data_IF_645906061288
#
_entry.id   IF_645906061288
#
_cell.length_a   1.000
_cell.length_b   1.000
_cell.length_c   1.000
_cell.angle_alpha   90.00
_cell.angle_beta   90.00
_cell.angle_gamma   90.00
#
_symmetry.space_group_name_H-M   'P 1'
#
loop_
_entity.id
_entity.type
_entity.pdbx_description
1 polymer ?
#
# COMPACT_ATOMS: atom_id res chain seq x y z
N UNK A 1 -5.97 -33.61 -15.13
CA UNK A 1 -7.31 -34.70 -14.96
C UNK A 1 -8.50 -34.38 -16.57
N UNK A 2 -8.92 -35.03 -16.28
CA UNK A 2 -9.63 -35.03 -17.68
C UNK A 2 -10.42 -33.40 -17.85
N UNK A 3 -10.65 -33.01 -19.05
CA UNK A 3 -11.07 -31.89 -19.44
C UNK A 3 -12.89 -31.77 -19.13
N UNK A 4 -13.17 -30.55 -18.47
CA UNK A 4 -14.41 -30.35 -18.26
C UNK A 4 -14.73 -30.15 -19.62
N UNK A 5 -16.37 -30.90 -19.92
CA UNK A 5 -16.96 -30.59 -21.36
C UNK A 5 -17.52 -29.15 -21.14
N UNK A 6 -17.17 -28.34 -22.37
CA UNK A 6 -17.64 -27.16 -22.92
C UNK A 6 -18.70 -26.38 -22.45
N UNK A 7 -20.29 -27.70 -23.07
CA UNK A 7 -21.57 -27.17 -21.88
C UNK A 7 -21.25 -26.84 -20.88
N UNK A 8 -20.92 -28.27 -19.85
CA UNK A 8 -20.75 -28.18 -18.17
C UNK A 8 -20.00 -26.79 -18.11
N UNK A 9 -18.63 -26.25 -18.34
CA UNK A 9 -18.08 -25.15 -17.69
C UNK A 9 -19.18 -24.30 -18.19
N UNK A 10 -19.42 -23.97 -19.50
CA UNK A 10 -20.20 -22.38 -19.59
C UNK A 10 -21.42 -22.72 -18.99
N UNK A 11 -22.19 -23.57 -18.58
CA UNK A 11 -23.37 -23.80 -17.71
C UNK A 11 -23.29 -23.97 -16.40
N UNK A 12 -21.82 -23.69 -15.48
CA UNK A 12 -21.53 -23.25 -14.32
C UNK A 12 -20.91 -21.77 -14.47
N UNK A 13 -20.54 -21.18 -15.55
CA UNK A 13 -20.60 -19.71 -15.80
C UNK A 13 -21.82 -19.27 -15.68
N UNK A 14 -22.77 -19.39 -16.21
CA UNK A 14 -24.25 -18.88 -16.08
C UNK A 14 -25.30 -19.14 -15.16
N UNK A 15 -24.67 -20.10 -14.56
CA UNK A 15 -25.35 -20.08 -13.17
C UNK A 15 -25.25 -19.35 -12.10
N UNK A 16 -23.33 -19.00 -11.49
CA UNK A 16 -23.24 -18.21 -10.73
C UNK A 16 -22.90 -16.84 -11.46
N UNK A 17 -23.72 -16.82 -12.50
CA UNK A 17 -23.69 -15.08 -13.06
C UNK A 17 -25.69 -15.20 -12.58
N UNK A 18 -26.10 -15.59 -13.01
CA UNK A 18 -27.87 -16.02 -12.33
C UNK A 18 -27.44 -15.96 -10.85
N UNK A 19 -26.71 -16.65 -10.44
CA UNK A 19 -27.08 -16.48 -8.66
C UNK A 19 -26.44 -14.72 -8.64
N UNK A 20 -25.42 -14.25 -9.37
CA UNK A 20 -25.46 -12.69 -9.08
C UNK A 20 -26.56 -11.74 -9.14
N UNK A 21 -27.32 -11.66 -10.33
CA UNK A 21 -28.57 -11.31 -11.01
C UNK A 21 -29.67 -11.38 -9.42
N UNK A 22 -29.84 -12.40 -8.68
CA UNK A 22 -30.79 -12.61 -7.73
C UNK A 22 -30.45 -11.65 -6.39
N UNK A 23 -28.95 -11.11 -6.40
CA UNK A 23 -28.56 -10.44 -5.31
C UNK A 23 -28.97 -8.78 -5.78
N UNK A 24 -29.53 -8.09 -4.40
CA UNK A 24 -29.05 -6.51 -4.99
C UNK A 24 -27.41 -6.25 -4.85
N UNK A 25 -27.34 -6.11 -6.26
CA UNK A 25 -25.93 -5.77 -6.42
C UNK A 25 -25.90 -5.53 -7.80
N UNK A 26 -24.88 -4.66 -7.66
CA UNK A 26 -24.23 -4.31 -9.30
C UNK A 26 -23.43 -4.75 -9.83
N UNK A 27 -22.83 -5.29 -10.63
CA UNK A 27 -21.47 -5.51 -10.94
C UNK A 27 -20.80 -5.30 -12.28
N UNK A 28 -19.53 -5.77 -12.29
CA UNK A 28 -18.74 -5.11 -13.92
C UNK A 28 -17.95 -6.24 -13.98
N UNK A 29 -17.42 -6.67 -15.11
CA UNK A 29 -16.91 -8.15 -15.36
C UNK A 29 -16.47 -7.99 -16.95
N UNK A 30 -15.12 -8.73 -16.53
CA UNK A 30 -14.47 -8.96 -18.02
C UNK A 30 -13.43 -9.65 -17.95
N UNK A 31 -13.17 -10.57 -19.00
CA UNK A 31 -11.99 -11.87 -18.78
C UNK A 31 -11.66 -11.41 -20.53
N UNK A 32 -10.37 -11.42 -20.74
CA UNK A 32 -9.65 -11.09 -21.58
C UNK A 32 -8.40 -12.04 -22.21
N UNK A 33 -8.32 -12.61 -23.25
CA UNK A 33 -7.18 -13.01 -23.75
C UNK A 33 -6.09 -11.90 -24.57
N UNK A 34 -4.54 -11.86 -24.08
CA UNK A 34 -3.96 -11.12 -24.74
C UNK A 34 -4.02 -11.84 -26.16
N UNK A 35 -3.85 -12.95 -26.84
CA UNK A 35 -4.14 -13.13 -27.82
C UNK A 35 -5.83 -13.39 -28.89
N UNK A 36 -6.45 -13.45 -28.29
CA UNK A 36 -7.64 -13.60 -28.82
C UNK A 36 -8.30 -12.31 -28.43
N UNK A 37 -8.38 -11.21 -27.39
CA UNK A 37 -8.67 -10.23 -27.11
C UNK A 37 -10.26 -10.81 -25.96
N UNK A 38 -11.65 -9.96 -26.34
CA UNK A 38 -11.89 -10.39 -25.00
C UNK A 38 -13.02 -11.44 -25.04
N UNK A 39 -12.70 -12.27 -24.05
CA UNK A 39 -13.51 -13.85 -24.01
C UNK A 39 -14.68 -13.20 -23.44
N UNK A 40 -15.35 -12.96 -22.61
CA UNK A 40 -16.69 -12.80 -21.41
C UNK A 40 -16.18 -11.55 -21.14
N UNK A 41 -17.55 -10.91 -21.16
CA UNK A 41 -17.79 -9.71 -19.86
C UNK A 41 -19.56 -9.62 -19.71
N UNK A 42 -19.67 -8.97 -18.95
CA UNK A 42 -21.00 -8.72 -18.26
C UNK A 42 -20.75 -7.04 -17.77
N UNK A 43 -21.49 -5.52 -17.96
CA UNK A 43 -21.29 -4.39 -17.57
C UNK A 43 -20.32 -4.44 -17.64
N UNK A 44 -19.12 -4.72 -18.75
CA UNK A 44 -17.10 -4.49 -18.29
C UNK A 44 -17.25 -2.77 -17.82
N UNK A 45 -18.48 -1.58 -18.39
CA UNK A 45 -17.78 -0.74 -18.51
C UNK A 45 -18.55 -0.22 -17.80
N UNK A 46 -19.73 -0.16 -16.57
CA UNK A 46 -20.05 0.23 -15.22
C UNK A 46 -18.92 0.42 -14.50
N UNK A 47 -18.76 1.80 -14.14
CA UNK A 47 -18.21 2.39 -13.54
C UNK A 47 -18.43 2.08 -11.70
N UNK A 48 -17.68 0.94 -11.34
CA UNK A 48 -18.31 0.63 -9.66
C UNK A 48 -17.23 1.49 -8.50
N UNK A 49 -17.12 1.13 -7.48
CA UNK A 49 -16.26 1.47 -6.40
C UNK A 49 -15.42 0.20 -6.15
N UNK A 50 -14.31 0.68 -6.95
CA UNK A 50 -12.80 -0.50 -7.12
C UNK A 50 -12.89 -1.15 -5.92
N UNK A 51 -12.74 -0.67 -4.34
CA UNK A 51 -12.15 -1.02 -2.99
C UNK A 51 -10.84 -1.06 -3.32
N UNK A 52 -9.85 -2.04 -2.64
CA UNK A 52 -8.61 -1.95 -3.00
C UNK A 52 -8.08 -2.35 -4.07
N UNK A 53 -8.81 -2.54 -4.90
CA UNK A 53 -8.14 -2.29 -6.74
C UNK A 53 -7.73 -1.86 -7.24
N UNK A 54 -8.26 -0.11 -6.47
CA UNK A 54 -7.74 0.87 -6.42
C UNK A 54 -5.93 1.00 -6.85
N UNK A 55 -5.39 0.17 -5.82
CA UNK A 55 -4.46 -0.58 -5.44
C UNK A 55 -3.54 -0.84 -6.60
N UNK A 56 -4.34 -1.35 -7.66
CA UNK A 56 -3.53 -2.39 -8.78
C UNK A 56 -3.70 -0.77 -9.74
N UNK A 57 -3.94 0.18 -9.74
CA UNK A 57 -3.54 1.83 -10.72
C UNK A 57 -2.56 2.39 -10.05
N UNK A 58 -2.53 2.51 -8.37
CA UNK A 58 -1.73 2.78 -7.84
C UNK A 58 -0.27 2.63 -7.96
N UNK A 59 -0.33 1.08 -7.98
CA UNK A 59 0.90 0.18 -8.38
C UNK A 59 1.55 0.67 -9.53
N UNK A 60 0.72 0.42 -10.31
CA UNK A 60 1.19 0.62 -11.71
C UNK A 60 1.47 2.30 -12.03
N UNK A 61 0.44 3.26 -11.49
CA UNK A 61 1.25 4.35 -11.41
C UNK A 61 2.79 4.72 -10.36
N UNK A 62 2.90 4.52 -9.78
CA UNK A 62 4.27 4.27 -8.91
C UNK A 62 5.15 3.60 -10.11
N UNK A 63 5.24 2.62 -10.45
CA UNK A 63 6.16 2.22 -11.20
C UNK A 63 6.21 2.73 -12.67
N UNK A 64 5.40 3.79 -13.01
CA UNK A 64 5.49 4.46 -14.35
C UNK A 64 6.23 6.22 -13.66
N UNK A 65 6.25 6.35 -12.77
CA UNK A 65 6.14 7.97 -12.18
C UNK A 65 7.67 7.94 -11.31
N UNK A 66 8.19 6.81 -10.46
CA UNK A 66 9.16 6.83 -9.50
C UNK A 66 9.70 5.70 -10.44
N UNK A 67 11.21 5.61 -9.80
CA UNK A 67 12.37 4.87 -10.03
C UNK A 67 11.81 3.61 -8.88
N UNK A 68 11.47 2.17 -9.45
CA UNK A 68 11.53 0.90 -9.13
C UNK A 68 12.61 0.60 -7.36
N UNK A 69 13.94 0.75 -7.68
CA UNK A 69 14.61 1.07 -6.63
C UNK A 69 14.54 2.36 -6.02
N UNK A 70 13.91 3.07 -6.49
CA UNK A 70 13.27 4.56 -5.27
C UNK A 70 13.23 4.01 -3.85
N UNK A 71 13.55 4.82 -2.86
CA UNK A 71 13.27 4.37 -1.30
C UNK A 71 12.97 6.16 -0.43
N UNK A 72 12.11 6.07 0.10
CA UNK A 72 11.70 7.17 1.26
C UNK A 72 12.94 7.44 2.41
N UNK A 73 13.08 8.63 2.80
CA UNK A 73 13.91 8.74 3.57
C UNK A 73 13.52 9.53 5.18
N UNK A 74 13.84 9.01 5.71
CA UNK A 74 13.64 9.47 7.69
C UNK A 74 15.06 9.77 8.34
N UNK A 75 15.04 11.08 8.19
CA UNK A 75 16.30 11.46 8.27
C UNK A 75 16.36 11.53 10.38
N UNK A 76 17.74 11.92 10.93
CA UNK A 76 18.07 12.20 11.97
C UNK A 76 18.59 13.09 12.10
N UNK A 77 18.67 14.31 12.57
CA UNK A 77 19.58 15.28 12.71
C UNK A 77 19.86 16.55 14.18
N UNK A 78 20.79 16.86 13.90
CA UNK A 78 21.09 17.51 15.52
C UNK A 78 21.47 18.83 15.57
N UNK A 79 21.22 20.12 16.00
CA UNK A 79 21.68 21.48 16.40
C UNK A 79 22.51 21.67 17.31
N UNK A 80 23.14 22.70 17.23
CA UNK A 80 24.14 23.12 17.95
C UNK A 80 24.10 23.21 19.47
N UNK A 81 22.59 23.67 19.96
CA UNK A 81 21.83 23.28 21.43
C UNK A 81 21.55 22.06 21.19
N UNK A 82 22.24 20.49 21.00
CA UNK A 82 22.02 18.94 21.07
C UNK A 82 20.10 19.37 20.74
N UNK A 83 19.39 20.16 20.29
CA UNK A 83 18.11 19.75 19.88
C UNK A 83 18.28 18.34 18.70
N UNK A 84 17.40 17.50 18.79
CA UNK A 84 17.43 16.50 18.18
C UNK A 84 16.07 16.62 17.33
N UNK A 85 16.43 16.37 15.73
CA UNK A 85 15.03 16.86 14.73
C UNK A 85 15.01 15.16 14.19
N UNK A 86 13.53 14.74 14.37
CA UNK A 86 13.44 13.19 13.26
C UNK A 86 12.77 14.06 11.92
N UNK A 87 13.06 14.28 10.72
CA UNK A 87 12.39 14.43 9.76
C UNK A 87 11.75 13.46 8.58
N UNK A 88 10.46 13.20 9.13
CA UNK A 88 9.75 12.41 8.00
C UNK A 88 9.54 12.98 6.53
N UNK A 89 9.90 11.81 5.91
CA UNK A 89 9.82 11.16 4.93
C UNK A 89 8.55 10.25 4.46
N UNK A 90 7.32 10.54 5.12
CA UNK A 90 6.28 9.49 4.52
C UNK A 90 6.87 8.24 4.25
N UNK A 91 7.58 7.59 5.07
CA UNK A 91 7.60 5.76 5.02
C UNK A 91 6.77 5.23 5.78
N UNK A 92 6.19 4.68 4.92
CA UNK A 92 5.23 3.61 5.80
C UNK A 92 5.62 2.37 6.71
N UNK A 93 7.11 2.64 6.53
CA UNK A 93 7.57 1.00 7.08
C UNK A 93 8.31 1.69 8.13
N UNK A 94 8.38 3.14 8.51
CA UNK A 94 9.45 3.34 9.43
C UNK A 94 8.76 3.03 10.91
N UNK A 95 9.81 2.22 11.77
CA UNK A 95 9.46 1.44 13.08
C UNK A 95 10.18 2.28 14.23
N UNK A 96 9.67 1.90 15.57
CA UNK A 96 10.72 1.92 16.80
C UNK A 96 11.94 1.17 16.94
N UNK A 97 12.43 0.32 16.43
CA UNK A 97 13.59 -0.38 15.72
C UNK A 97 14.38 0.52 14.92
N UNK A 98 13.93 1.31 14.40
CA UNK A 98 14.56 2.63 13.65
C UNK A 98 14.93 3.59 13.75
N UNK A 99 14.05 3.95 14.93
CA UNK A 99 14.27 5.16 16.01
C UNK A 99 15.36 4.35 17.41
N UNK A 100 15.92 3.21 17.78
CA UNK A 100 16.12 2.99 18.32
C UNK A 100 18.13 3.10 17.56
N UNK A 101 17.93 2.66 16.20
CA UNK A 101 19.05 3.03 15.74
C UNK A 101 19.71 4.44 15.82
N UNK A 102 18.73 5.18 15.28
CA UNK A 102 19.14 7.02 15.65
C UNK A 102 19.54 7.36 17.09
N UNK A 103 19.17 6.49 18.02
CA UNK A 103 19.64 6.55 19.76
C UNK A 103 21.03 6.00 19.49
N UNK A 104 21.55 4.76 18.60
CA UNK A 104 22.45 4.50 18.92
C UNK A 104 23.83 5.63 18.10
N UNK A 105 23.16 5.98 17.00
CA UNK A 105 23.86 6.78 16.05
C UNK A 105 24.14 8.25 17.06
N UNK A 106 23.47 8.81 17.74
CA UNK A 106 23.29 9.98 18.86
C UNK A 106 24.27 9.14 19.98
N UNK A 107 24.23 8.10 20.86
CA UNK A 107 24.96 7.96 21.47
C UNK A 107 26.54 8.11 21.02
N UNK A 108 27.07 7.53 19.75
CA UNK A 108 28.49 7.46 18.94
C UNK A 108 28.64 8.86 18.93
N UNK A 109 27.79 9.58 18.36
CA UNK A 109 28.22 11.00 18.39
C UNK A 109 28.37 12.29 19.41
N UNK A 110 27.47 12.26 20.37
CA UNK A 110 27.60 13.09 21.93
C UNK A 110 28.14 12.43 23.14
N UNK A 111 28.08 10.61 22.76
CA UNK A 111 29.10 9.86 24.10
C UNK A 111 30.44 10.13 24.07
N UNK A 112 30.93 10.68 25.53
CA UNK A 112 32.41 10.31 25.56
C UNK A 112 33.18 9.18 25.32
N UNK A 113 34.41 9.07 24.52
CA UNK A 113 34.39 7.64 23.97
C UNK A 113 35.10 6.90 25.47
N UNK A 114 34.72 5.65 25.76
CA UNK A 114 35.32 5.04 26.54
C UNK A 114 36.63 5.11 26.91
N UNK A 115 37.59 5.91 26.96
CA UNK A 115 38.94 5.77 27.04
C UNK A 115 38.79 6.53 28.65
N UNK A 116 38.71 5.88 29.83
CA UNK A 116 39.45 5.74 31.21
C UNK A 116 39.75 4.58 31.43
N UNK A 117 40.74 3.98 30.78
CA UNK A 117 42.09 3.52 31.60
C UNK A 117 41.52 3.52 32.91
N UNK A 118 41.33 2.35 34.08
CA UNK A 118 41.32 2.03 35.01
C UNK A 118 42.49 2.03 35.57
N UNK A 119 42.83 2.88 36.54
CA UNK A 119 43.76 3.04 38.12
C UNK A 119 42.86 3.15 39.16
N UNK A 120 42.83 2.48 39.76
CA UNK A 120 42.34 1.40 41.05
C UNK A 120 42.38 3.28 42.26
N UNK A 121 41.27 3.46 42.55
CA UNK A 121 40.97 4.19 43.89
C UNK A 121 40.02 5.20 43.61
N UNK A 122 39.25 5.27 44.68
CA UNK A 122 38.17 6.31 44.58
C UNK A 122 37.86 7.15 43.44
N UNK A 123 37.25 6.90 42.32
CA UNK A 123 36.15 7.70 41.49
C UNK A 123 34.65 6.96 41.32
N UNK A 124 33.97 7.65 41.78
CA UNK A 124 32.47 7.43 41.44
C UNK A 124 32.40 7.43 39.42
N UNK A 125 31.51 6.46 39.30
CA UNK A 125 31.27 5.97 37.96
C UNK A 125 31.36 7.42 37.17
N UNK A 126 31.80 8.01 36.50
CA UNK A 126 31.04 8.99 35.68
C UNK A 126 31.20 8.32 34.30
N UNK A 127 29.64 7.83 34.21
CA UNK A 127 28.85 7.31 33.17
C UNK A 127 28.53 8.14 32.18
N UNK A 128 28.95 7.95 31.68
CA UNK A 128 29.05 9.20 30.06
C UNK A 128 27.36 9.25 29.74
N UNK A 129 26.68 10.31 30.54
CA UNK A 129 25.48 10.14 29.97
C UNK A 129 25.69 10.88 28.83
N UNK A 130 24.63 10.27 27.84
CA UNK A 130 24.41 10.93 26.12
C UNK A 130 23.17 12.23 26.92
N UNK A 131 23.43 13.53 26.71
CA UNK A 131 22.06 14.30 27.06
C UNK A 131 21.75 14.79 25.39
N UNK A 132 20.55 15.27 25.40
CA UNK A 132 19.68 15.72 24.54
C UNK A 132 18.73 17.09 24.77
N UNK A 133 18.52 18.37 24.22
CA UNK A 133 17.43 18.92 24.22
C UNK A 133 16.46 18.64 23.86
N UNK A 134 15.69 19.64 23.16
CA UNK A 134 14.35 19.12 22.60
C UNK A 134 14.66 17.81 21.56
N UNK A 135 13.23 17.03 21.47
CA UNK A 135 13.45 16.06 20.45
C UNK A 135 12.35 16.38 19.79
N UNK A 136 12.24 16.86 18.25
CA UNK A 136 11.59 17.67 17.62
C UNK A 136 11.19 16.96 16.34
N UNK A 137 9.82 16.25 16.07
CA UNK A 137 9.41 15.50 15.09
C UNK A 137 9.19 16.92 13.95
N UNK A 138 9.90 16.83 12.64
CA UNK A 138 9.46 17.75 11.57
C UNK A 138 9.02 16.83 10.57
N UNK A 139 7.63 16.36 10.57
CA UNK A 139 6.92 16.64 9.45
C UNK A 139 6.58 17.56 7.97
N UNK A 140 7.17 18.38 7.93
CA UNK A 140 6.81 19.35 7.03
C UNK A 140 7.05 19.15 5.65
N UNK A 141 7.87 17.98 5.18
CA UNK A 141 8.23 17.68 4.01
C UNK A 141 6.93 16.85 2.88
N UNK A 142 5.88 16.76 4.14
CA UNK A 142 4.49 16.18 3.51
C UNK A 142 3.15 17.50 4.40
N UNK A 143 2.28 17.40 3.91
CA UNK A 143 1.16 18.19 3.59
C UNK A 143 0.99 17.71 5.07
N UNK A 144 0.00 18.50 5.73
CA UNK A 144 -0.65 18.28 7.37
C UNK A 144 -2.47 17.79 7.25
N UNK A 145 -2.08 16.76 5.86
CA UNK A 145 -3.43 16.97 5.72
C UNK A 145 -4.01 15.08 7.05
N UNK A 146 -4.76 14.78 7.25
CA UNK A 146 -4.95 13.74 8.29
C UNK A 146 -5.82 12.50 7.66
N UNK A 147 -6.56 13.43 6.88
CA UNK A 147 -7.48 12.54 6.03
C UNK A 147 -7.52 11.86 4.47
N UNK A 148 -7.80 11.26 3.83
CA UNK A 148 -7.41 11.34 2.38
C UNK A 148 -9.32 11.33 2.30
N UNK A 149 -9.34 11.94 0.47
CA UNK A 149 -10.58 12.88 -0.24
C UNK A 149 -11.65 11.40 0.02
N UNK A 150 -12.99 11.72 0.24
CA UNK A 150 -14.02 10.89 0.20
C UNK A 150 -14.14 9.84 1.23
N UNK A 151 -12.90 9.77 2.27
CA UNK A 151 -13.16 8.76 3.31
C UNK A 151 -14.25 9.27 4.31
N UNK A 152 -14.86 8.06 4.93
CA UNK A 152 -16.18 7.93 5.78
C UNK A 152 -15.22 7.96 7.26
N UNK A 153 -15.52 8.88 8.04
CA UNK A 153 -15.25 9.52 9.38
C UNK A 153 -15.08 7.78 9.87
N UNK A 154 -15.60 6.91 9.72
CA UNK A 154 -15.30 5.69 10.61
C UNK A 154 -13.98 5.18 9.91
N UNK A 155 -13.67 5.47 8.93
CA UNK A 155 -12.23 4.74 8.60
C UNK A 155 -11.21 4.70 9.49
N UNK A 156 -11.23 5.99 9.94
CA UNK A 156 -10.35 6.76 11.26
C UNK A 156 -11.08 6.07 12.40
N UNK A 157 -10.58 5.28 13.18
CA UNK A 157 -9.36 4.90 13.03
C UNK A 157 -9.40 3.42 12.33
N UNK A 158 -10.53 2.08 11.99
CA UNK A 158 -11.02 1.10 12.01
C UNK A 158 -9.79 0.74 10.67
N UNK A 159 -9.73 1.41 9.53
CA UNK A 159 -9.03 0.70 8.62
C UNK A 159 -7.50 1.48 8.08
N UNK A 160 -7.46 2.63 8.41
CA UNK A 160 -6.54 3.53 8.36
C UNK A 160 -5.83 4.28 9.45
N UNK A 161 -4.71 4.59 9.72
CA UNK A 161 -4.24 5.79 10.74
C UNK A 161 -4.81 7.21 10.28
N UNK A 162 -4.44 8.50 11.01
CA UNK A 162 -4.13 9.93 10.76
C UNK A 162 -2.42 9.68 9.89
N UNK A 163 -3.09 10.15 8.76
CA UNK A 163 -1.84 10.50 8.13
C UNK A 163 -0.78 11.41 8.67
N UNK A 164 0.45 11.77 8.39
CA UNK A 164 1.74 12.70 8.48
C UNK A 164 2.62 12.34 8.13
N UNK A 165 3.25 13.58 7.68
CA UNK A 165 4.76 13.10 7.03
C UNK A 165 5.72 11.87 7.87
N UNK A 166 5.77 12.23 8.82
CA UNK A 166 6.23 10.91 10.21
C UNK A 166 5.57 9.61 10.04
N UNK A 167 5.29 8.74 9.74
CA UNK A 167 4.74 7.45 9.49
C UNK A 167 5.59 6.34 10.26
N UNK A 168 5.34 6.67 11.80
CA UNK A 168 6.16 5.90 12.94
C UNK A 168 5.37 4.57 13.40
N UNK A 169 5.65 3.66 13.02
CA UNK A 169 4.76 2.24 14.09
C UNK A 169 3.35 2.14 13.32
N UNK A 170 2.90 2.77 11.94
CA UNK A 170 1.76 3.39 11.59
C UNK A 170 1.03 3.90 12.51
N UNK A 171 1.42 5.25 13.55
CA UNK A 171 1.10 6.12 13.84
C UNK A 171 0.12 5.23 14.91
N UNK A 172 0.51 4.46 15.86
CA UNK A 172 -0.35 4.14 16.76
C UNK A 172 0.86 3.87 17.97
N UNK A 173 -0.24 4.05 18.81
CA UNK A 173 0.03 4.26 20.32
C UNK A 173 0.85 2.47 20.96
N UNK A 174 2.34 2.71 21.24
CA UNK A 174 2.98 1.41 21.68
C UNK A 174 2.32 0.27 23.11
N UNK A 175 1.51 1.16 23.54
CA UNK A 175 0.90 0.29 24.95
C UNK A 175 -0.01 -0.07 24.50
N UNK A 176 -1.05 -0.04 23.56
CA UNK A 176 -2.57 -0.43 23.15
C UNK A 176 -2.68 -0.75 21.70
N UNK A 177 -1.83 0.07 20.89
CA UNK A 177 -1.76 -0.08 19.27
C UNK A 177 -3.13 0.52 18.81
N UNK A 178 -3.90 1.94 19.31
CA UNK A 178 -4.44 2.60 19.07
C UNK A 178 -4.15 3.45 18.57
N UNK A 179 -4.93 3.70 17.34
CA UNK A 179 -4.05 5.06 16.48
C UNK A 179 -4.07 6.57 17.07
N UNK A 180 -3.14 7.21 17.04
CA UNK A 180 -2.71 8.63 17.32
C UNK A 180 -3.69 9.40 17.09
N UNK A 181 -4.16 10.47 17.99
CA UNK A 181 -5.23 11.21 17.62
C UNK A 181 -4.35 12.54 16.99
N UNK A 182 -3.43 12.85 17.38
CA UNK A 182 -1.84 13.87 16.64
C UNK A 182 -1.07 13.45 16.19
N UNK A 183 -0.64 12.33 15.17
CA UNK A 183 0.08 11.59 14.87
C UNK A 183 1.73 12.44 14.77
N UNK A 184 2.10 13.33 14.45
CA UNK A 184 3.14 14.28 14.81
C UNK A 184 3.64 14.27 16.31
N UNK A 185 2.85 15.18 17.01
CA UNK A 185 3.01 15.35 18.56
C UNK A 185 3.43 13.91 19.69
N UNK A 186 1.96 13.23 18.53
CA UNK A 186 2.38 11.68 19.73
C UNK A 186 4.02 10.59 19.12
N UNK A 187 4.17 11.05 17.70
CA UNK A 187 5.02 10.38 17.32
C UNK A 187 6.87 11.51 18.38
N UNK A 188 6.37 12.37 18.20
CA UNK A 188 7.43 12.75 19.38
C UNK A 188 7.87 12.37 20.22
N UNK A 189 6.66 12.24 21.39
CA UNK A 189 6.76 11.71 22.57
C UNK A 189 7.05 10.52 22.45
N UNK A 190 6.87 9.17 21.69
CA UNK A 190 7.05 8.39 21.29
C UNK A 190 9.01 8.51 20.71
N UNK A 191 9.24 9.30 19.95
CA UNK A 191 10.51 9.08 19.99
C UNK A 191 11.68 9.38 21.08
N UNK A 192 10.86 10.20 21.70
CA UNK A 192 11.66 10.64 23.08
C UNK A 192 11.25 9.93 24.36
N UNK A 193 10.31 8.94 24.16
CA UNK A 193 10.16 7.98 25.10
C UNK A 193 11.24 6.58 24.78
N UNK A 194 11.73 6.11 23.40
CA UNK A 194 12.56 5.49 22.69
C UNK A 194 14.09 6.17 23.26
N UNK A 195 14.16 6.96 22.57
CA UNK A 195 15.51 7.65 23.29
C UNK A 195 15.86 7.77 24.90
N UNK A 196 15.33 7.69 25.83
CA UNK A 196 15.19 7.52 26.97
C UNK A 196 15.37 6.27 27.65
N UNK A 197 14.48 5.13 26.88
CA UNK A 197 14.62 3.67 26.95
C UNK A 197 16.19 3.18 26.45
N UNK A 198 16.53 3.80 25.72
CA UNK A 198 18.06 3.40 25.09
C UNK A 198 19.14 4.02 26.34
N UNK A 199 18.70 4.58 27.02
CA UNK A 199 19.40 5.83 28.14
C UNK A 199 19.98 6.99 27.60
N UNK A 200 19.67 7.80 26.82
CA UNK A 200 19.48 9.14 26.42
C UNK A 200 18.77 10.01 27.21
N UNK A 201 19.32 10.67 28.01
CA UNK A 201 18.62 11.90 28.20
C UNK A 201 18.02 12.83 28.12
N UNK A 202 16.66 12.78 27.89
CA UNK A 202 15.99 14.29 27.23
C UNK A 202 15.44 15.50 28.27
N UNK A 203 16.69 16.06 28.03
CA UNK A 203 16.24 17.31 28.80
C UNK A 203 15.32 18.70 29.04
N UNK A 204 15.21 18.41 27.80
CA UNK A 204 13.72 19.48 26.91
C UNK A 204 12.39 18.29 26.90
N UNK A 205 11.72 18.77 26.20
CA UNK A 205 10.45 18.05 25.44
C UNK A 205 10.52 17.89 23.85
N UNK A 206 9.21 16.49 23.86
CA UNK A 206 9.10 15.90 22.71
C UNK A 206 8.10 17.31 22.44
N UNK A 207 7.95 17.81 20.81
CA UNK A 207 7.19 18.57 20.15
C UNK A 207 7.39 18.52 19.00
N UNK A 208 6.72 19.14 18.04
CA UNK A 208 6.54 19.35 16.53
C UNK A 208 7.21 20.86 16.17
N UNK A 209 7.61 20.34 15.07
CA UNK A 209 8.66 21.52 14.66
C UNK A 209 8.98 21.22 13.34
N UNK A 210 9.84 22.50 12.87
CA UNK A 210 10.96 22.70 11.46
C UNK A 210 11.99 22.74 11.65
N UNK A 211 13.43 21.16 11.36
CA UNK A 211 14.29 21.64 11.23
C UNK A 211 15.01 22.84 11.25
N UNK A 212 15.81 23.57 11.51
CA UNK A 212 16.64 24.95 11.37
C UNK A 212 17.60 24.25 10.14
N UNK A 213 17.77 25.38 9.42
CA UNK A 213 18.87 25.02 8.05
C UNK A 213 20.15 24.28 8.82
N UNK A 214 20.81 25.09 9.95
CA UNK A 214 21.85 24.68 10.44
C UNK A 214 22.33 23.24 11.35
N UNK A 215 21.11 22.65 11.49
CA UNK A 215 21.43 21.60 12.01
C UNK A 215 22.22 20.81 11.07
N UNK A 216 22.99 20.13 11.61
CA UNK A 216 23.63 18.91 10.57
C UNK A 216 22.89 17.15 10.93
N UNK A 217 23.30 16.68 9.22
CA UNK A 217 22.43 15.41 9.76
C UNK A 217 23.43 13.88 10.49
N UNK A 218 22.39 13.23 11.03
CA UNK A 218 24.00 12.75 11.85
C UNK A 218 23.69 10.99 11.46
N UNK A 219 22.10 10.84 11.05
CA UNK A 219 21.35 9.15 10.09
C UNK A 219 20.85 9.26 9.31
N UNK A 220 20.54 8.76 8.41
CA UNK A 220 19.54 8.27 7.14
C UNK A 220 18.65 7.17 7.39
N UNK A 221 17.65 6.89 7.56
CA UNK A 221 16.85 5.29 7.34
C UNK A 221 16.29 5.29 5.55
N UNK A 222 16.34 4.73 5.01
CA UNK A 222 15.86 4.52 3.66
C UNK A 222 14.63 3.14 3.84
N UNK A 223 13.20 3.49 3.50
CA UNK A 223 12.47 2.72 2.91
C UNK A 223 12.54 1.36 2.13
N UNK A 224 12.53 0.32 2.15
CA UNK A 224 12.38 -0.84 1.29
C UNK A 224 12.42 0.27 -0.05
N UNK A 225 12.86 -0.38 -1.03
CA UNK A 225 12.55 -0.23 -2.72
C UNK A 225 10.88 0.14 -2.60
N UNK A 226 10.42 1.19 -3.44
CA UNK A 226 9.40 1.47 -4.59
C UNK A 226 8.67 -0.76 -5.02
N UNK A 227 9.35 -1.00 -5.89
CA UNK A 227 9.34 -2.40 -5.92
C UNK A 227 8.57 -3.21 -4.98
N UNK A 228 9.74 -3.28 -3.79
CA UNK A 228 9.14 -4.01 -2.62
C UNK A 228 7.90 -3.52 -1.63
N UNK A 229 8.01 -2.09 -1.71
CA UNK A 229 6.50 -1.51 -0.89
C UNK A 229 5.39 -1.86 -1.88
N UNK A 230 5.66 -2.28 -2.87
CA UNK A 230 4.71 -2.78 -4.13
C UNK A 230 3.76 -4.03 -3.70
N UNK A 231 4.85 -5.19 -3.29
CA UNK A 231 4.86 -6.30 -2.48
C UNK A 231 3.30 -5.96 -1.78
N UNK A 232 3.77 -5.52 -0.57
CA UNK A 232 2.98 -5.32 0.63
C UNK A 232 1.43 -4.54 0.23
N UNK A 233 1.89 -3.41 -1.00
CA UNK A 233 0.58 -2.84 -1.53
C UNK A 233 -0.69 -3.89 -1.87
N UNK A 234 -0.26 -4.88 -2.46
CA UNK A 234 -0.46 -5.72 -3.75
C UNK A 234 -1.10 -6.78 -2.89
N UNK A 235 -0.14 -7.47 -2.32
CA UNK A 235 -0.50 -8.73 -1.56
C UNK A 235 -0.84 -8.55 -0.20
N UNK A 236 -0.84 -7.63 0.28
CA UNK A 236 -1.26 -7.55 1.88
C UNK A 236 -2.21 -6.42 1.81
N UNK A 237 -2.82 -5.61 0.89
CA UNK A 237 -3.82 -4.91 0.92
C UNK A 237 -3.25 -3.23 1.75
N UNK A 238 -2.08 -3.13 1.99
CA UNK A 238 -1.63 -2.28 2.58
C UNK A 238 -2.43 -0.66 2.48
N UNK A 239 -3.18 -0.02 3.05
CA UNK A 239 -3.71 1.11 3.05
C UNK A 239 -3.23 2.38 2.96
N UNK A 240 -1.93 2.47 3.78
CA UNK A 240 -0.74 3.13 4.06
C UNK A 240 -0.03 3.74 3.21
N UNK A 241 0.59 2.29 2.80
CA UNK A 241 1.41 2.71 1.30
C UNK A 241 0.81 2.54 0.03
N UNK A 242 -0.84 2.79 0.20
CA UNK A 242 -1.04 3.18 -0.99
C UNK A 242 -1.27 4.70 -1.09
N UNK A 243 -1.55 5.66 -0.25
CA UNK A 243 -1.40 6.66 -0.12
C UNK A 243 -0.15 7.11 0.38
N UNK A 244 1.06 6.87 0.73
CA UNK A 244 2.50 7.35 0.60
C UNK A 244 2.99 7.31 -0.93
N UNK A 245 2.59 6.40 -1.79
CA UNK A 245 3.02 6.16 -3.09
C UNK A 245 2.38 7.56 -3.48
N UNK A 246 0.76 7.84 -3.90
CA UNK A 246 0.52 9.25 -4.09
C UNK A 246 1.01 10.06 -3.71
N UNK A 247 1.12 10.90 -2.16
CA UNK A 247 1.86 11.78 -2.05
C UNK A 247 3.45 12.18 -2.45
N UNK A 248 4.34 10.63 -2.54
CA UNK A 248 5.68 10.63 -3.48
C UNK A 248 5.71 10.79 -4.60
N UNK A 249 4.53 10.67 -5.54
CA UNK A 249 4.24 10.66 -6.76
C UNK A 249 4.45 12.39 -7.24
N UNK A 250 3.73 12.85 -6.12
CA UNK A 250 3.53 14.49 -6.36
C UNK A 250 4.73 15.20 -5.87
N UNK A 251 5.27 14.33 -4.86
CA UNK A 251 6.90 15.67 -4.57
C UNK A 251 8.05 15.07 -5.29
N UNK A 252 7.95 14.04 -6.07
CA UNK A 252 8.81 13.81 -7.11
C UNK A 252 8.42 14.82 -8.66
N UNK A 253 7.34 15.16 -8.72
CA UNK A 253 7.33 15.94 -9.66
C UNK A 253 7.12 17.58 -8.56
N UNK A 254 7.88 17.52 -7.63
CA UNK A 254 8.22 19.20 -7.32
C UNK A 254 6.72 19.92 -6.84
N UNK A 255 5.16 18.78 -6.61
CA UNK A 255 4.34 19.74 -5.92
C UNK A 255 4.55 19.20 -4.63
N UNK A 256 3.05 19.64 -3.89
CA UNK A 256 2.90 19.76 -2.50
C UNK A 256 3.37 18.19 -1.40
N UNK A 257 2.77 17.46 -2.42
CA UNK A 257 2.93 15.76 -2.11
C UNK A 257 1.35 15.87 -1.15
N UNK A 258 0.51 16.37 -1.82
CA UNK A 258 -0.92 16.21 -1.35
C UNK A 258 -1.24 14.73 -2.22
N UNK A 259 -2.97 14.07 -1.65
CA UNK A 259 -3.28 12.68 -2.41
C UNK A 259 -3.77 13.23 -4.15
N UNK A 260 -4.41 14.39 -3.89
CA UNK A 260 -5.04 14.53 -5.58
C UNK A 260 -4.27 15.15 -6.73
N UNK A 261 -3.25 15.65 -6.16
CA UNK A 261 -2.33 15.84 -7.03
C UNK A 261 -1.18 14.53 -7.64
N UNK A 262 -0.66 13.60 -6.82
CA UNK A 262 -0.28 12.21 -6.97
C UNK A 262 -1.69 11.53 -7.99
N UNK A 263 -2.63 11.28 -7.44
CA UNK A 263 -3.96 10.93 -8.08
C UNK A 263 -4.01 11.26 -9.62
N UNK A 264 -3.52 12.91 -9.93
CA UNK A 264 -3.84 13.39 -11.33
C UNK A 264 -2.79 12.85 -11.92
N UNK A 265 -1.22 12.96 -11.68
CA UNK A 265 -0.20 12.54 -12.89
C UNK A 265 -0.19 11.06 -12.52
N UNK A 266 -0.94 10.11 -11.80
CA UNK A 266 -1.35 8.74 -12.36
C UNK A 266 -2.18 8.83 -13.14
N UNK A 267 -3.42 9.57 -13.45
CA UNK A 267 -4.66 9.33 -14.09
C UNK A 267 -3.96 9.87 -15.42
N UNK A 268 -2.75 11.17 -15.28
CA UNK A 268 -2.53 11.75 -17.09
C UNK A 268 -1.18 10.70 -17.80
N UNK A 269 -0.34 9.72 -16.40
CA UNK A 269 0.11 9.08 -16.96
C UNK A 269 -0.80 7.79 -17.54
N UNK A 270 -1.68 7.24 -16.89
CA UNK A 270 -3.23 5.89 -17.49
C UNK A 270 -2.97 6.49 -18.82
N UNK A 271 -3.47 8.02 -19.03
CA UNK A 271 -3.94 8.23 -20.07
C UNK A 271 -3.02 8.11 -21.38
N UNK A 272 -1.36 8.52 -20.84
CA UNK A 272 -0.68 8.67 -22.28
C UNK A 272 -0.46 6.90 -22.71
N UNK A 273 -0.80 6.33 -21.53
CA UNK A 273 -0.33 4.87 -21.99
C UNK A 273 -1.66 3.99 -22.50
N UNK A 274 -2.74 4.66 -22.94
CA UNK A 274 -4.38 4.43 -23.77
C UNK A 274 -4.97 3.90 -22.78
N UNK A 275 -4.82 4.30 -21.28
CA UNK A 275 -5.87 3.67 -20.56
C UNK A 275 -6.70 5.00 -20.13
N UNK A 276 -8.01 5.85 -20.31
CA UNK A 276 -8.32 6.68 -19.71
C UNK A 276 -9.29 6.19 -18.47
N UNK A 277 -8.83 6.36 -17.31
CA UNK A 277 -9.57 6.07 -15.85
C UNK A 277 -10.74 7.20 -15.80
N UNK A 278 -10.63 8.55 -16.34
CA UNK A 278 -12.14 9.24 -15.97
C UNK A 278 -11.25 10.27 -15.02
N UNK A 279 -12.18 11.31 -14.42
CA UNK A 279 -11.59 12.18 -13.57
C UNK A 279 -10.68 11.45 -12.14
N UNK A 280 -9.38 12.12 -12.20
CA UNK A 280 -8.50 11.72 -11.16
C UNK A 280 -9.15 12.43 -9.48
N UNK A 281 -10.64 11.65 -9.12
CA UNK A 281 -11.12 11.70 -7.72
C UNK A 281 -10.77 10.34 -7.02
N UNK A 282 -10.50 10.85 -5.76
CA UNK A 282 -10.12 9.98 -4.38
C UNK A 282 -8.72 9.66 -4.27
N UNK A 283 -8.53 8.35 -3.63
CA UNK A 283 -7.18 7.58 -3.11
C UNK A 283 -6.37 6.87 -3.72
N UNK A 284 -5.37 6.63 -3.13
CA UNK A 284 -4.54 5.58 -3.47
C UNK A 284 -5.07 4.37 -3.10
N UNK A 285 -5.37 4.25 -1.70
CA UNK A 285 -5.89 3.12 -1.12
C UNK A 285 -7.27 2.15 -1.57
N UNK A 286 -8.08 3.26 -2.24
CA UNK A 286 -9.30 2.41 -2.20
C UNK A 286 -10.24 2.68 -1.20
N UNK A 287 -9.96 3.63 -0.10
CA UNK A 287 -10.91 3.58 0.56
C UNK A 287 -11.93 4.62 0.48
N UNK A 288 -11.76 5.45 -0.38
CA UNK A 288 -12.57 6.88 -1.11
C UNK A 288 -14.12 6.22 -1.34
N UNK A 289 -14.81 6.89 -1.11
CA UNK A 289 -15.99 6.62 -1.54
C UNK A 289 -16.11 7.44 -3.35
N UNK A 290 -15.19 7.93 -3.77
CA UNK A 290 -15.56 8.77 -4.70
C UNK A 290 -14.19 8.07 -5.90
N UNK A 291 -13.83 6.92 -5.47
CA UNK A 291 -13.28 6.35 -6.55
C UNK A 291 -14.13 5.58 -7.26
N UNK A 292 -14.15 6.00 -9.05
CA UNK A 292 -14.79 4.67 -9.70
C UNK A 292 -14.31 4.30 -10.38
N UNK A 293 -13.86 2.68 -11.00
CA UNK A 293 -13.44 2.33 -11.91
C UNK A 293 -14.06 1.06 -12.46
N UNK A 294 -14.10 0.90 -13.75
CA UNK A 294 -14.81 -0.48 -14.53
C UNK A 294 -13.70 -1.35 -14.65
N UNK A 295 -14.86 -2.57 -14.91
CA UNK A 295 -13.98 -3.81 -14.93
C UNK A 295 -12.82 -3.83 -16.16
N UNK A 296 -13.68 -3.31 -17.23
CA UNK A 296 -12.46 -2.67 -18.94
C UNK A 296 -11.43 -1.43 -18.68
N UNK A 297 -11.39 -0.71 -17.56
CA UNK A 297 -10.23 -0.18 -17.33
C UNK A 297 -9.34 -0.57 -16.40
N UNK A 298 -9.51 -1.83 -15.66
CA UNK A 298 -8.48 -2.49 -14.61
C UNK A 298 -8.07 -3.43 -15.20
N UNK A 299 -8.39 -4.12 -16.52
CA UNK A 299 -7.98 -5.01 -17.59
C UNK A 299 -6.79 -4.32 -18.02
N UNK A 300 -7.30 -3.40 -18.68
CA UNK A 300 -6.81 -2.57 -19.65
C UNK A 300 -5.49 -1.93 -19.07
N UNK A 301 -5.60 -1.48 -17.80
CA UNK A 301 -4.35 -1.33 -16.61
C UNK A 301 -3.26 -2.47 -16.72
N UNK A 302 -3.72 -4.00 -16.36
CA UNK A 302 -3.15 -5.04 -16.60
C UNK A 302 -2.40 -5.50 -17.53
N UNK A 303 -3.40 -5.17 -18.79
CA UNK A 303 -2.65 -5.50 -20.16
C UNK A 303 -1.53 -4.76 -20.70
N UNK A 304 -2.03 -3.83 -20.91
CA UNK A 304 -0.41 -2.38 -20.61
C UNK A 304 0.61 -2.63 -19.80
N UNK A 305 0.23 -2.77 -18.33
CA UNK A 305 0.97 -3.25 -17.82
C UNK A 305 2.29 -4.68 -18.23
N UNK A 306 1.63 -5.77 -17.96
CA UNK A 306 2.45 -6.97 -18.99
C UNK A 306 3.02 -6.38 -19.75
N UNK A 307 3.42 -5.93 -20.59
CA UNK A 307 4.29 -5.52 -21.14
C UNK A 307 5.87 -4.36 -20.85
N UNK A 308 5.36 -4.00 -19.97
CA UNK A 308 6.93 -3.31 -18.92
C UNK A 308 7.67 -4.34 -18.84
N UNK A 309 8.73 -3.78 -18.30
CA UNK A 309 10.02 -4.40 -17.70
C UNK A 309 10.09 -4.59 -16.28
N UNK A 310 8.73 -3.61 -15.97
CA UNK A 310 8.78 -3.83 -14.47
C UNK A 310 7.45 -4.58 -14.24
N UNK A 311 6.79 -5.59 -14.81
CA UNK A 311 5.81 -6.37 -14.85
C UNK A 311 5.93 -7.20 -13.74
N UNK A 312 6.93 -7.77 -13.89
CA UNK A 312 7.47 -9.10 -12.92
C UNK A 312 7.64 -8.23 -11.41
N UNK A 313 7.37 -7.23 -10.88
CA UNK A 313 6.93 -6.97 -9.76
C UNK A 313 5.46 -6.31 -9.18
N UNK A 314 4.71 -6.15 -10.32
CA UNK A 314 2.73 -6.03 -9.72
C UNK A 314 3.20 -7.38 -9.94
N UNK A 315 3.19 -8.80 -11.07
CA UNK A 315 2.60 -9.69 -10.94
C UNK A 315 3.02 -10.82 -9.52
N UNK A 316 4.55 -10.58 -9.11
CA UNK A 316 4.91 -11.32 -7.75
C UNK A 316 3.79 -10.64 -6.62
N UNK A 317 3.58 -8.98 -6.71
CA UNK A 317 2.91 -8.37 -5.50
C UNK A 317 1.38 -8.84 -5.70
N UNK A 318 1.08 -9.22 -6.44
CA UNK A 318 -0.44 -9.85 -6.43
C UNK A 318 -0.97 -11.08 -5.71
N UNK A 319 -1.48 -11.13 -4.63
CA UNK A 319 -1.73 -12.22 -4.05
C UNK A 319 -2.42 -13.87 -4.88
N UNK A 320 -1.35 -14.47 -4.76
CA UNK A 320 -1.57 -15.91 -4.80
C UNK A 320 -2.80 -16.69 -4.28
N UNK A 321 -3.61 -17.47 -4.98
CA UNK A 321 -4.58 -17.67 -4.92
C UNK A 321 -4.04 -19.54 -4.02
N UNK A 322 -4.85 -19.54 -3.36
CA UNK A 322 -4.05 -20.89 -2.22
C UNK A 322 -2.77 -20.64 -1.54
N UNK A 323 -2.21 -19.90 -1.08
CA UNK A 323 -0.77 -19.77 -1.38
C UNK A 323 -0.53 -18.61 -0.23
N UNK A 324 -0.59 -17.38 -0.68
CA UNK A 324 -0.07 -16.13 0.20
C UNK A 324 -1.43 -14.96 0.14
N UNK A 325 -1.31 -14.01 1.03
CA UNK A 325 -1.74 -12.62 1.23
C UNK A 325 -3.25 -12.56 0.99
N UNK A 326 -3.80 -12.03 1.10
CA UNK A 326 -5.41 -11.78 1.28
C UNK A 326 -6.04 -12.93 0.07
N UNK A 327 -5.75 -13.68 -0.62
CA UNK A 327 -6.43 -14.85 -1.02
C UNK A 327 -5.30 -16.57 -0.58
N UNK A 328 -4.80 -16.08 0.43
CA UNK A 328 -3.87 -17.16 0.84
C UNK A 328 -5.21 -19.16 1.64
N UNK A 329 -6.57 -18.31 1.89
CA UNK A 329 -7.36 -19.44 1.65
C UNK A 329 -8.71 -19.11 1.12
N UNK A 330 -8.48 -18.61 -0.31
CA UNK A 330 -9.67 -19.08 -1.58
C UNK A 330 -9.12 -19.33 -2.46
N UNK A 331 -9.89 -19.89 -3.32
CA UNK A 331 -9.51 -20.20 -5.05
C UNK A 331 -8.13 -21.40 -4.82
N UNK A 332 -8.85 -22.12 -3.87
CA UNK A 332 -8.04 -23.08 -3.64
C UNK A 332 -7.85 -24.50 -4.66
N UNK A 333 -8.92 -24.44 -5.67
CA UNK A 333 -8.96 -25.45 -6.06
C UNK A 333 -7.51 -26.00 -6.76
N UNK A 334 -7.44 -27.19 -7.46
CA UNK A 334 -6.74 -27.44 -8.26
C UNK A 334 -6.03 -26.62 -9.58
N UNK A 335 -7.30 -26.22 -10.45
CA UNK A 335 -6.61 -25.19 -11.21
C UNK A 335 -6.71 -24.00 -11.24
N UNK A 336 -6.67 -22.80 -9.76
CA UNK A 336 -6.59 -21.63 -9.09
C UNK A 336 -5.32 -21.86 -7.93
N UNK A 337 -4.98 -22.54 -7.29
CA UNK A 337 -4.32 -22.21 -6.60
C UNK A 337 -2.81 -22.43 -7.02
N UNK A 338 -2.22 -21.34 -6.78
CA UNK A 338 -0.80 -20.62 -7.07
C UNK A 338 -0.66 -20.36 -8.52
N UNK A 339 -2.06 -20.72 -9.45
CA UNK A 339 -2.31 -20.30 -10.46
C UNK A 339 -3.21 -18.91 -11.12
N UNK A 340 -4.35 -18.82 -10.09
CA UNK A 340 -4.66 -17.18 -10.16
C UNK A 340 -3.69 -15.88 -9.14
N UNK A 341 -3.33 -14.84 -9.42
CA UNK A 341 -2.81 -13.77 -8.90
C UNK A 341 -3.73 -12.75 -9.16
N UNK A 342 -4.01 -12.36 -7.94
CA UNK A 342 -5.29 -11.10 -7.94
C UNK A 342 -4.82 -9.93 -6.75
N UNK A 343 -5.49 -8.93 -6.70
CA UNK A 343 -5.74 -8.27 -5.99
C UNK A 343 -7.41 -7.98 -5.43
N UNK A 344 -7.49 -8.60 -4.28
CA UNK A 344 -9.05 -8.49 -3.82
C UNK A 344 -9.42 -7.04 -3.18
N UNK A 345 -10.61 -6.97 -3.25
CA UNK A 345 -11.35 -5.53 -2.57
C UNK A 345 -12.55 -5.67 -2.02
N UNK A 346 -12.24 -5.50 -0.56
CA UNK A 346 -13.45 -5.14 0.27
C UNK A 346 -13.57 -3.99 0.73
N UNK A 347 -15.13 -3.58 0.79
CA UNK A 347 -15.43 -2.27 1.23
C UNK A 347 -17.21 -2.87 1.45
N UNK A 348 -17.70 -1.85 2.85
CA UNK A 348 -19.22 -2.78 3.18
C UNK A 348 -19.72 -3.15 2.53
N UNK A 349 -19.84 -2.82 1.39
CA UNK A 349 -20.99 -3.05 0.06
C UNK A 349 -20.22 -2.89 -1.00
N UNK A 350 -18.67 -3.17 -1.30
CA UNK A 350 -18.25 -3.63 -2.22
C UNK A 350 -17.07 -4.83 -2.17
N UNK A 351 -17.14 -6.12 -3.10
CA UNK A 351 -16.26 -6.84 -3.26
C UNK A 351 -15.58 -6.87 -4.94
N UNK A 352 -14.31 -7.16 -4.81
CA UNK A 352 -13.90 -6.75 -6.37
C UNK A 352 -12.28 -7.61 -6.04
N UNK A 353 -12.09 -8.00 -7.37
CA UNK A 353 -11.02 -8.88 -7.45
C UNK A 353 -10.61 -9.06 -9.08
N UNK A 354 -9.20 -8.65 -9.21
CA UNK A 354 -8.52 -8.54 -10.74
C UNK A 354 -7.20 -8.88 -10.83
N UNK A 355 -6.94 -9.79 -11.59
CA UNK A 355 -5.60 -9.62 -11.79
C UNK A 355 -5.20 -10.99 -13.02
N UNK A 356 -4.78 -11.94 -12.85
CA UNK A 356 -4.14 -12.82 -13.56
C UNK A 356 -4.52 -13.90 -13.32
N UNK A 357 -4.82 -15.72 -14.83
CA UNK A 357 -5.10 -16.52 -14.25
C UNK A 357 -4.58 -17.19 -15.82
N UNK A 358 -4.30 -18.48 -15.69
CA UNK A 358 -3.85 -19.30 -16.81
C UNK A 358 -5.39 -20.64 -16.98
N UNK A 359 -5.55 -20.54 -18.07
CA UNK A 359 -6.22 -21.63 -18.81
C UNK A 359 -5.58 -22.93 -18.39
N UNK A 360 -6.19 -24.43 -18.98
CA UNK A 360 -5.51 -25.53 -18.59
C UNK A 360 -4.20 -25.78 -19.41
N UNK A 361 -4.30 -25.30 -20.59
CA UNK A 361 -3.46 -25.04 -21.64
C UNK A 361 -2.34 -24.06 -21.90
N UNK A 362 -2.24 -23.37 -20.91
CA UNK A 362 -1.58 -22.33 -20.12
C UNK A 362 -1.27 -21.58 -20.72
N UNK A 363 -2.90 -20.68 -21.24
CA UNK A 363 -2.90 -19.55 -21.97
C UNK A 363 -2.82 -18.55 -21.12
N UNK A 364 -2.59 -17.52 -20.81
CA UNK A 364 -2.38 -16.41 -19.74
C UNK A 364 -3.47 -15.06 -19.98
N UNK A 365 -4.77 -15.20 -19.18
CA UNK A 365 -6.00 -14.67 -18.87
C UNK A 365 -5.66 -13.31 -18.30
N UNK A 366 -6.21 -12.03 -18.81
CA UNK A 366 -6.61 -10.98 -17.24
C UNK A 366 -7.99 -11.13 -16.84
N UNK A 367 -8.23 -10.50 -16.21
CA UNK A 367 -9.77 -10.30 -15.74
C UNK A 367 -9.47 -9.31 -14.47
N UNK A 368 -11.32 -8.73 -14.39
CA UNK A 368 -11.66 -8.07 -13.21
C UNK A 368 -13.07 -8.25 -12.93
N UNK A 369 -13.31 -8.05 -11.82
CA UNK A 369 -14.71 -8.52 -11.20
C UNK A 369 -14.89 -7.18 -10.11
N UNK A 370 -15.78 -6.50 -9.82
CA UNK A 370 -16.39 -5.80 -8.90
C UNK A 370 -17.82 -5.74 -8.81
N UNK A 371 -18.20 -5.97 -8.07
CA UNK A 371 -19.66 -6.13 -7.42
C UNK A 371 -19.67 -4.58 -6.19
N UNK A 372 -21.13 -4.11 -6.25
CA UNK A 372 -21.20 -3.06 -5.72
C UNK A 372 -22.56 -3.27 -5.09
N UNK A 373 -23.05 -3.26 -3.74
CA UNK A 373 -24.51 -3.65 -3.29
C UNK A 373 -24.47 -3.65 -2.02
N UNK A 374 -25.86 -4.02 -1.38
CA UNK A 374 -26.49 -4.71 -0.19
C UNK A 374 -25.72 -5.96 0.15
N UNK A 375 -26.13 -6.65 -0.80
CA UNK A 375 -25.67 -8.12 -0.90
C UNK A 375 -24.48 -8.37 -1.65
N UNK A 376 -23.22 -7.69 -1.74
CA UNK A 376 -21.87 -7.34 -2.37
C UNK A 376 -21.11 -9.16 -1.45
N UNK A 377 -21.35 -8.86 -0.33
CA UNK A 377 -20.82 -9.70 0.89
C UNK A 377 -20.94 -11.27 0.50
N UNK A 378 -21.95 -11.65 0.08
CA UNK A 378 -22.83 -13.09 -0.70
C UNK A 378 -22.07 -12.87 -1.89
N UNK A 379 -21.92 -11.96 -2.86
CA UNK A 379 -21.38 -12.62 -4.64
C UNK A 379 -19.78 -13.05 -4.18
N UNK A 380 -19.44 -13.06 -2.99
CA UNK A 380 -17.96 -13.56 -3.11
C UNK A 380 -17.82 -14.86 -3.42
N UNK A 381 -18.60 -15.98 -3.24
CA UNK A 381 -18.64 -17.48 -3.80
C UNK A 381 -18.85 -17.50 -5.35
N UNK A 382 -20.08 -16.57 -5.47
CA UNK A 382 -20.01 -16.96 -7.41
C UNK A 382 -18.91 -16.22 -8.42
N UNK A 383 -18.55 -15.12 -7.48
CA UNK A 383 -17.24 -14.64 -8.06
C UNK A 383 -16.34 -15.91 -8.15
N UNK A 384 -15.80 -16.63 -7.13
CA UNK A 384 -14.46 -17.34 -6.81
C UNK A 384 -14.65 -18.47 -7.69
N UNK A 385 -16.34 -18.61 -7.99
CA UNK A 385 -16.83 -20.29 -8.48
C UNK A 385 -16.74 -19.62 -10.38
N UNK A 386 -16.81 -18.51 -11.13
CA UNK A 386 -16.75 -17.92 -12.07
C UNK A 386 -14.94 -18.16 -12.44
N UNK A 387 -14.31 -17.64 -11.95
CA UNK A 387 -12.77 -17.58 -12.14
C UNK A 387 -11.94 -19.30 -11.99
N UNK A 388 -12.38 -20.03 -11.02
CA UNK A 388 -12.30 -21.35 -11.09
C UNK A 388 -12.84 -21.89 -12.34
N UNK A 389 -14.10 -21.77 -12.87
CA UNK A 389 -14.84 -22.17 -14.18
C UNK A 389 -13.39 -21.69 -15.40
N UNK A 390 -12.92 -20.64 -15.53
CA UNK A 390 -12.31 -19.87 -16.25
C UNK A 390 -10.86 -20.18 -16.84
N UNK A 391 -10.51 -20.93 -15.06
CA UNK A 391 -9.55 -21.65 -15.13
C UNK A 391 -9.43 -23.03 -15.43
N UNK A 392 -10.12 -23.66 -15.53
CA UNK A 392 -10.72 -24.80 -15.42
C UNK A 392 -10.53 -25.25 -17.09
N UNK A 393 -11.01 -24.12 -17.89
CA UNK A 393 -11.34 -24.73 -19.58
C UNK A 393 -9.91 -24.45 -20.16
N UNK A 394 -9.75 -24.71 -21.47
CA UNK A 394 -8.94 -24.73 -22.20
C UNK A 394 -9.16 -23.36 -23.17
N UNK A 395 -8.11 -22.23 -23.67
CA UNK A 395 -8.45 -20.90 -24.52
C UNK A 395 -9.74 -21.57 -25.53
N UNK A 396 -9.62 -22.58 -26.29
CA UNK A 396 -10.55 -22.92 -27.34
C UNK A 396 -12.39 -23.56 -27.10
N UNK A 397 -11.74 -23.72 -25.65
CA UNK A 397 -13.80 -24.03 -25.08
C UNK A 397 -14.31 -22.63 -24.42
N UNK A 398 -13.19 -21.46 -24.34
CA UNK A 398 -13.54 -20.29 -23.72
C UNK A 398 -13.94 -19.25 -24.68
N UNK A 399 -13.77 -19.76 -25.97
CA UNK A 399 -13.76 -18.61 -27.34
C UNK A 399 -14.88 -19.12 -28.24
N UNK A 400 -15.16 -20.41 -28.08
CA UNK A 400 -16.43 -21.13 -28.48
C UNK A 400 -17.65 -20.34 -28.11
#
# INVERSE_FOLDING_TARGET
GPLIPTDTLWQAVDDNFAALDDLDVSYSFLLVSPSEGRIHGRDAKAALLPASNQKVVTAVGALELLDDDARFSTELWLDDDNNVYVVGGADPTFASRHVRAFATALVDELGVPASVTSTVGDVADELAFTEIGDVVVDPSAFPATRVGPGWPARYIPADIGPMSGLWLDDNRHRADRRYLDDPDQGNAELVAEIFADAGITVSGRPRVGSRPETARMLAERRSPTVAALIDDLLARSDNEVGEAMLRHIAAEADLAGEIPEGKALVHDKMAQLGVDLGDPVGDGSGLSRENRLSASQLVRVLETSAGRDWWPVVERGLASAGVNGTLASRLESETTAANVRAKTGTLDDARTLSGTLRTVDDEPLFFAFLVNGEDAPLAVRSMDRIVVAFSSGTLEQLTR
#
